data_IF_309915137268
#
_entry.id   IF_309915137268
#
_cell.length_a   1.000
_cell.length_b   1.000
_cell.length_c   1.000
_cell.angle_alpha   90.00
_cell.angle_beta   90.00
_cell.angle_gamma   90.00
#
_symmetry.space_group_name_H-M   'P 1'
#
loop_
_entity.id
_entity.type
_entity.pdbx_description
1 polymer ?
#
# COMPACT_ATOMS: atom_id res chain seq x y z
N UNK A 1 -15.91 19.56 -7.70
CA UNK A 1 -16.11 18.12 -7.69
C UNK A 1 -16.97 17.98 -6.47
N UNK A 2 -17.75 16.84 -6.81
CA UNK A 2 -19.37 16.64 -5.89
C UNK A 2 -18.16 16.20 -4.26
N UNK A 3 -17.37 16.27 -3.90
CA UNK A 3 -16.81 15.35 -2.84
C UNK A 3 -17.94 14.38 -2.04
N UNK A 4 -17.52 13.43 -1.67
CA UNK A 4 -18.63 12.35 -1.05
C UNK A 4 -18.92 13.00 0.46
N UNK A 5 -20.26 12.36 0.71
CA UNK A 5 -20.20 12.91 2.29
C UNK A 5 -19.41 12.12 3.13
N UNK A 6 -18.36 11.44 2.77
CA UNK A 6 -18.11 10.74 3.38
C UNK A 6 -16.44 11.23 3.74
N UNK A 7 -16.59 12.04 3.01
CA UNK A 7 -14.76 12.85 2.24
C UNK A 7 -14.07 11.56 1.75
N UNK A 8 -14.30 10.38 1.51
CA UNK A 8 -13.83 9.39 1.09
C UNK A 8 -13.60 10.30 -0.80
N UNK A 9 -12.85 10.01 -1.61
CA UNK A 9 -12.42 9.72 -2.93
C UNK A 9 -12.81 8.58 -3.91
N UNK A 10 -13.06 8.97 -4.79
CA UNK A 10 -13.34 7.64 -5.85
C UNK A 10 -12.07 7.66 -6.70
N UNK A 11 -11.67 6.09 -7.19
CA UNK A 11 -10.54 5.81 -7.73
C UNK A 11 -10.96 6.82 -9.25
N UNK A 12 -11.44 7.17 -9.81
CA UNK A 12 -11.88 7.86 -11.00
C UNK A 12 -12.90 8.81 -11.47
N UNK A 13 -12.25 9.66 -12.18
CA UNK A 13 -13.60 10.99 -12.27
C UNK A 13 -13.30 11.34 -13.76
N UNK A 14 -14.77 12.08 -14.01
CA UNK A 14 -14.51 12.32 -15.46
C UNK A 14 -13.97 13.83 -15.33
N UNK A 15 -13.13 14.06 -15.68
CA UNK A 15 -12.52 15.39 -15.80
C UNK A 15 -13.09 16.85 -16.16
N UNK A 16 -14.14 16.69 -17.58
CA UNK A 16 -15.29 17.66 -18.48
C UNK A 16 -16.30 17.78 -17.59
N UNK A 17 -16.88 16.73 -16.77
CA UNK A 17 -18.33 16.37 -15.95
C UNK A 17 -17.87 16.81 -14.79
N UNK A 18 -16.66 16.25 -14.06
CA UNK A 18 -16.51 16.52 -12.42
C UNK A 18 -17.05 15.32 -12.00
N UNK A 19 -17.40 14.38 -12.43
CA UNK A 19 -18.54 13.59 -11.83
C UNK A 19 -17.77 12.07 -12.07
N UNK A 20 -17.36 11.22 -10.45
CA UNK A 20 -17.17 10.24 -10.28
C UNK A 20 -17.31 8.83 -10.91
N UNK A 21 -16.81 8.35 -12.21
CA UNK A 21 -17.02 7.17 -12.99
C UNK A 21 -16.30 6.21 -12.34
N UNK A 22 -14.90 5.71 -11.29
CA UNK A 22 -15.44 5.18 -10.25
C UNK A 22 -15.65 5.08 -9.18
N UNK A 23 -16.61 4.89 -8.38
CA UNK A 23 -16.62 5.00 -6.81
C UNK A 23 -15.79 4.15 -5.82
N UNK A 24 -15.18 3.20 -6.37
CA UNK A 24 -14.54 2.34 -5.43
C UNK A 24 -13.03 3.51 -4.97
N UNK A 25 -12.85 2.98 -2.90
CA UNK A 25 -11.95 3.58 -2.72
C UNK A 25 -10.93 2.79 -1.96
N UNK A 26 -9.58 3.39 -2.07
CA UNK A 26 -8.92 2.49 -1.53
C UNK A 26 -7.31 3.22 -1.12
N UNK A 27 -6.34 2.31 -0.21
CA UNK A 27 -5.39 3.02 -0.78
C UNK A 27 -3.89 1.93 -1.60
N UNK A 28 -4.45 1.45 -2.22
CA UNK A 28 -4.05 0.50 -3.48
C UNK A 28 -3.22 1.14 -4.60
N UNK A 29 -2.80 0.83 -5.78
CA UNK A 29 -2.29 1.41 -7.09
C UNK A 29 -3.58 2.34 -7.42
N UNK A 30 -2.74 3.53 -7.85
CA UNK A 30 -3.60 5.10 -8.21
C UNK A 30 -3.61 5.99 -7.17
N UNK A 31 -4.38 5.31 -6.29
CA UNK A 31 -4.90 5.96 -5.09
C UNK A 31 -4.15 6.30 -3.71
N UNK A 32 -2.79 5.47 -3.96
CA UNK A 32 -1.86 5.55 -3.17
C UNK A 32 -0.71 6.71 -3.12
N UNK A 33 -0.13 7.02 -4.82
CA UNK A 33 0.25 8.11 -5.34
C UNK A 33 -0.52 9.12 -4.60
N UNK A 34 -1.87 9.23 -4.64
CA UNK A 34 -2.68 10.83 -4.49
C UNK A 34 -2.35 11.13 -3.72
N UNK A 35 -2.52 10.40 -2.36
CA UNK A 35 -2.44 10.84 -0.89
C UNK A 35 -1.20 11.27 -0.81
N UNK A 36 -0.03 10.64 -1.06
CA UNK A 36 1.21 10.89 -1.13
C UNK A 36 1.59 11.85 -1.47
N UNK A 37 1.53 12.10 -2.85
CA UNK A 37 1.56 13.67 -3.67
C UNK A 37 0.87 15.01 -3.09
N UNK A 38 -0.29 15.03 -2.72
CA UNK A 38 -0.90 15.73 -2.18
C UNK A 38 -0.38 16.07 -0.66
N UNK A 39 -0.06 15.31 0.24
CA UNK A 39 0.64 15.19 1.45
C UNK A 39 1.77 16.30 1.02
N UNK A 40 2.87 15.24 0.13
CA UNK A 40 4.05 16.36 -0.21
C UNK A 40 4.21 17.67 -0.70
N UNK A 41 2.98 17.88 -1.90
CA UNK A 41 2.64 19.01 -2.29
C UNK A 41 1.97 19.98 -0.98
N UNK A 42 1.28 19.72 0.05
CA UNK A 42 1.08 20.50 1.56
C UNK A 42 2.45 20.81 1.72
N UNK A 43 3.47 20.05 2.29
CA UNK A 43 4.19 20.11 2.70
C UNK A 43 5.63 20.85 2.32
N UNK A 44 5.76 20.48 0.62
CA UNK A 44 6.84 21.07 -0.11
C UNK A 44 6.21 22.79 -0.13
N UNK A 45 4.79 23.13 -0.30
CA UNK A 45 4.50 24.48 -0.52
C UNK A 45 4.03 25.16 0.23
N UNK A 46 4.04 24.59 1.80
CA UNK A 46 3.79 25.11 2.96
C UNK A 46 1.93 25.76 2.94
N UNK A 47 1.24 24.58 2.15
CA UNK A 47 0.06 24.89 1.46
C UNK A 47 -1.15 24.39 2.46
N UNK A 48 -1.81 25.21 2.90
CA UNK A 48 -2.68 24.92 4.27
C UNK A 48 -4.13 24.24 3.58
N UNK A 49 -4.52 24.93 2.66
CA UNK A 49 -5.17 23.85 1.72
C UNK A 49 -5.36 23.21 1.37
N UNK A 50 -4.68 22.50 0.96
CA UNK A 50 -3.73 20.85 0.72
C UNK A 50 -3.60 19.86 1.77
N UNK A 51 -2.89 20.78 2.69
CA UNK A 51 -2.61 20.06 4.28
C UNK A 51 -4.76 19.94 4.66
N UNK A 52 -5.19 20.27 4.86
CA UNK A 52 -6.76 20.38 5.19
C UNK A 52 -7.36 19.17 4.34
N UNK A 53 -7.18 19.34 3.07
CA UNK A 53 -7.77 18.03 2.19
C UNK A 53 -6.98 16.61 1.79
N UNK A 54 -5.47 16.58 2.49
CA UNK A 54 -4.75 15.85 3.06
C UNK A 54 -5.52 14.79 4.16
N UNK A 55 -5.16 15.62 5.31
CA UNK A 55 -5.96 15.18 6.58
C UNK A 55 -6.97 15.01 6.75
N UNK A 56 -8.36 15.57 5.73
CA UNK A 56 -9.61 15.41 5.72
C UNK A 56 -10.00 14.00 5.36
N UNK A 57 -9.19 13.75 3.76
CA UNK A 57 -9.21 12.65 3.42
C UNK A 57 -8.27 10.92 3.98
N UNK A 58 -7.53 11.61 4.67
CA UNK A 58 -6.97 10.12 5.49
C UNK A 58 -7.67 10.05 6.95
N UNK A 59 -8.11 10.72 7.36
CA UNK A 59 -9.12 10.83 8.62
C UNK A 59 -10.43 9.60 8.01
N UNK A 60 -10.78 10.18 6.55
CA UNK A 60 -11.91 9.33 6.21
C UNK A 60 -11.44 8.30 5.87
N UNK A 61 -10.35 7.79 5.44
CA UNK A 61 -9.46 5.95 4.97
C UNK A 61 -9.49 5.30 6.09
N UNK A 62 -8.90 5.99 7.29
CA UNK A 62 -8.55 5.39 8.31
C UNK A 62 -9.90 5.24 9.25
N UNK A 63 -11.11 6.00 9.26
CA UNK A 63 -12.40 5.73 9.77
C UNK A 63 -13.31 4.65 9.08
N UNK A 64 -13.31 5.10 7.54
CA UNK A 64 -14.45 3.62 7.10
C UNK A 64 -13.79 2.68 6.08
N UNK A 65 -12.46 2.54 5.62
CA UNK A 65 -11.84 1.48 5.15
C UNK A 65 -11.12 0.38 6.35
N UNK A 66 -10.30 1.02 7.40
CA UNK A 66 -9.91 0.28 8.45
C UNK A 66 -10.44 -0.77 9.22
N UNK A 67 -9.65 -2.09 9.10
CA UNK A 67 -10.70 -3.26 9.77
C UNK A 67 -9.30 -3.91 10.34
N UNK A 68 -10.29 -4.62 11.61
CA UNK A 68 -8.70 -4.79 12.69
C UNK A 68 -8.78 -6.89 12.28
N UNK A 69 -8.38 -7.29 12.54
CA UNK A 69 -8.46 -9.23 11.98
C UNK A 69 -7.46 -9.43 12.92
N UNK A 70 -7.16 -10.91 12.95
CA UNK A 70 -6.43 -11.70 14.37
C UNK A 70 -4.93 -11.45 13.34
N UNK A 71 -4.64 -10.95 12.09
CA UNK A 71 -3.41 -10.76 11.29
C UNK A 71 -3.39 -9.51 11.48
N UNK A 72 -3.85 -8.61 12.05
CA UNK A 72 -3.63 -6.99 12.57
C UNK A 72 -4.44 -6.20 11.77
N UNK A 73 -3.85 -4.79 11.42
CA UNK A 73 -4.71 -3.87 10.86
C UNK A 73 -4.45 -3.54 9.19
N UNK A 74 -5.94 -3.72 8.51
CA UNK A 74 -5.91 -3.28 7.32
C UNK A 74 -6.83 -2.60 6.77
N UNK A 75 -6.51 -2.12 5.77
CA UNK A 75 -7.45 -1.06 5.08
C UNK A 75 -7.76 -1.71 3.86
N UNK A 76 -9.34 -2.10 4.13
CA UNK A 76 -10.15 -3.01 2.71
C UNK A 76 -10.59 -2.02 1.61
N UNK A 77 -10.68 -2.18 0.13
CA UNK A 77 -11.50 -1.56 -0.81
C UNK A 77 -12.82 -1.50 -0.26
N UNK A 78 -13.39 0.10 -0.69
CA UNK A 78 -14.49 0.54 -0.01
C UNK A 78 -15.13 0.88 -1.57
N UNK A 79 -16.50 1.73 -0.96
CA UNK A 79 -17.34 2.19 -1.80
C UNK A 79 -17.42 3.66 -0.95
N UNK A 80 -16.44 4.94 -1.73
CA UNK A 80 -16.95 6.25 -1.36
C UNK A 80 -18.18 6.95 -1.28
N UNK A 81 -19.29 6.51 -1.31
CA UNK A 81 -20.48 6.71 -0.97
C UNK A 81 -21.05 6.24 0.41
N UNK A 82 -20.47 5.57 0.25
CA UNK A 82 -21.85 4.75 1.67
C UNK A 82 -20.81 4.59 2.63
N UNK A 83 -18.96 4.70 2.22
CA UNK A 83 -18.00 3.46 3.37
C UNK A 83 -18.33 2.36 3.67
N UNK A 84 -18.79 1.85 2.64
CA UNK A 84 -18.56 0.41 3.08
C UNK A 84 -17.64 -0.79 2.71
N UNK A 85 -17.11 -1.68 2.96
CA UNK A 85 -16.33 -2.64 2.81
C UNK A 85 -16.78 -3.45 2.13
N UNK A 86 -16.16 -3.82 1.03
CA UNK A 86 -16.49 -4.18 -0.17
C UNK A 86 -15.45 -5.91 -0.76
N UNK A 87 -14.15 -5.70 -0.64
CA UNK A 87 -13.10 -6.90 -0.79
C UNK A 87 -12.25 -7.03 0.20
N UNK A 88 -11.88 -7.92 0.92
CA UNK A 88 -11.02 -7.76 2.33
C UNK A 88 -9.09 -7.81 1.13
N UNK A 89 -8.70 -6.58 0.14
CA UNK A 89 -7.73 -7.34 -0.54
C UNK A 89 -6.75 -6.10 0.15
N UNK A 90 -5.37 -7.07 -0.04
CA UNK A 90 -4.21 -5.94 0.28
C UNK A 90 -3.42 -5.86 -0.67
N UNK A 91 -2.54 -4.85 -1.26
CA UNK A 91 -1.12 -4.56 -2.37
C UNK A 91 -0.63 -4.84 -2.23
N UNK A 92 0.93 -5.24 -2.49
CA UNK A 92 2.39 -4.56 -2.62
C UNK A 92 2.48 -3.29 -2.35
N UNK A 93 1.78 -2.45 -2.73
CA UNK A 93 2.20 -1.52 -2.68
C UNK A 93 1.42 -0.38 -1.82
N UNK A 94 0.59 -0.75 -1.31
CA UNK A 94 -0.30 -0.93 -0.16
C UNK A 94 0.86 -0.64 0.97
N UNK A 95 1.74 -1.35 0.99
CA UNK A 95 2.87 -1.51 2.05
C UNK A 95 3.41 -0.07 1.93
N UNK A 96 3.14 1.01 1.37
CA UNK A 96 3.99 2.57 1.43
C UNK A 96 2.92 3.17 2.12
N UNK A 97 1.66 2.91 2.51
CA UNK A 97 0.67 3.74 3.50
C UNK A 97 1.12 4.22 5.28
N UNK A 98 2.01 2.82 5.79
CA UNK A 98 2.63 2.90 7.37
C UNK A 98 3.52 4.52 6.71
N UNK A 99 4.33 4.81 6.00
CA UNK A 99 4.75 6.24 5.37
C UNK A 99 4.46 7.27 5.63
N UNK A 100 3.11 7.21 4.66
CA UNK A 100 2.21 8.37 5.06
C UNK A 100 1.18 8.39 5.89
N UNK A 101 1.09 7.95 6.94
CA UNK A 101 0.62 7.71 8.16
C UNK A 101 1.39 8.43 9.55
N UNK A 102 2.58 7.72 9.30
CA UNK A 102 3.97 8.36 10.16
C UNK A 102 4.55 9.33 9.73
N UNK A 103 4.21 9.82 8.68
CA UNK A 103 4.72 11.50 8.05
C UNK A 103 3.68 12.94 8.67
N UNK A 104 2.48 12.22 8.44
CA UNK A 104 1.33 12.69 8.94
C UNK A 104 1.17 13.19 10.25
N UNK A 105 2.18 12.35 10.99
CA UNK A 105 2.56 12.09 12.65
C UNK A 105 1.32 11.13 13.87
N UNK A 106 0.67 10.54 12.65
CA UNK A 106 -0.15 9.02 13.27
C UNK A 106 0.69 7.88 13.49
N UNK A 107 2.29 8.03 14.32
CA UNK A 107 3.03 6.76 14.65
C UNK A 107 2.14 5.43 14.60
N UNK A 108 0.95 5.77 15.67
CA UNK A 108 0.49 4.44 16.38
C UNK A 108 -0.16 3.54 15.38
N UNK A 109 -0.79 4.28 14.44
CA UNK A 109 -1.45 3.81 12.94
C UNK A 109 -0.73 3.24 12.17
N UNK A 110 0.62 4.03 11.88
CA UNK A 110 1.53 3.50 11.03
C UNK A 110 1.57 2.40 11.37
N UNK A 111 2.65 2.20 12.90
CA UNK A 111 2.74 0.95 13.71
C UNK A 111 1.82 -0.21 13.94
N UNK A 112 0.56 0.09 13.66
CA UNK A 112 -0.36 -0.95 13.52
C UNK A 112 -0.41 -1.79 12.62
N UNK A 113 -0.03 -1.15 11.57
CA UNK A 113 -0.39 -1.32 9.85
C UNK A 113 0.79 -2.37 9.81
N UNK A 114 1.96 -1.58 10.04
CA UNK A 114 3.49 -2.18 9.26
C UNK A 114 3.42 -3.40 9.79
N UNK A 115 2.63 -4.02 11.48
CA UNK A 115 3.10 -5.04 11.74
C UNK A 115 2.00 -6.23 10.96
N UNK A 116 0.93 -5.76 10.03
CA UNK A 116 0.52 -6.39 9.18
C UNK A 116 1.12 -6.46 7.84
N UNK A 117 1.90 -5.44 7.50
CA UNK A 117 2.64 -5.96 6.33
C UNK A 117 3.33 -6.68 6.55
N UNK A 118 4.56 -6.35 8.01
CA UNK A 118 5.59 -7.58 8.29
C UNK A 118 5.18 -9.07 7.55
N UNK A 119 3.99 -9.45 8.79
CA UNK A 119 3.02 -10.58 8.14
C UNK A 119 2.79 -11.11 6.65
N UNK A 120 2.46 -10.30 6.44
CA UNK A 120 1.85 -10.18 4.87
C UNK A 120 3.46 -10.55 4.12
N UNK A 121 4.13 -9.92 4.36
CA UNK A 121 5.69 -10.19 3.73
C UNK A 121 6.05 -11.80 3.93
N UNK A 122 6.07 -11.96 5.30
CA UNK A 122 6.56 -13.54 5.66
C UNK A 122 5.69 -14.68 5.41
N UNK A 123 4.18 -14.24 5.04
CA UNK A 123 3.95 -15.48 4.67
C UNK A 123 4.66 -16.28 3.42
N UNK A 124 4.94 -15.94 2.55
CA UNK A 124 5.72 -16.20 1.54
C UNK A 124 7.32 -16.10 1.50
N UNK A 125 7.87 -15.51 2.43
CA UNK A 125 9.02 -14.76 2.14
C UNK A 125 9.73 -13.64 1.52
N UNK A 126 8.78 -13.12 0.48
CA UNK A 126 8.65 -12.31 -0.78
C UNK A 126 6.98 -12.17 -0.63
N UNK A 127 6.48 -10.70 -0.73
CA UNK A 127 5.30 -10.15 -0.65
C UNK A 127 4.62 -11.06 -2.41
N UNK A 128 3.15 -11.18 -2.19
CA UNK A 128 2.56 -11.54 -3.83
C UNK A 128 1.95 -9.54 -3.96
N UNK A 129 1.76 -9.87 -5.48
CA UNK A 129 1.22 -8.35 -5.55
C UNK A 129 -0.01 -8.18 -4.65
N UNK A 130 -0.94 -8.91 -4.96
CA UNK A 130 -1.91 -9.09 -4.25
C UNK A 130 -2.62 -9.80 -3.32
N UNK A 131 -3.29 -9.91 -2.46
CA UNK A 131 -3.77 -11.04 -1.47
C UNK A 131 -4.77 -10.74 -0.60
N UNK A 132 -5.96 -11.86 -0.73
CA UNK A 132 -6.87 -11.34 0.51
C UNK A 132 -6.40 -12.26 1.95
N UNK A 133 -6.36 -10.66 2.68
CA UNK A 133 -5.71 -11.22 3.60
C UNK A 133 -7.05 -11.59 5.63
N UNK A 134 -8.03 -12.06 4.62
CA UNK A 134 -8.73 -12.95 5.66
C UNK A 134 -8.52 -14.17 5.59
N UNK A 135 -8.47 -14.66 4.07
CA UNK A 135 -8.49 -16.06 3.66
C UNK A 135 -6.85 -16.56 3.34
N UNK A 136 -5.90 -15.57 3.42
CA UNK A 136 -4.56 -16.16 2.87
C UNK A 136 -4.48 -16.12 1.80
N UNK A 137 -5.65 -16.17 0.98
CA UNK A 137 -5.29 -16.41 -0.82
C UNK A 137 -5.11 -15.87 -1.81
N UNK A 138 -3.79 -15.70 -2.47
CA UNK A 138 -3.19 -14.92 -3.35
C UNK A 138 -3.87 -15.12 -4.32
N UNK A 139 -4.33 -13.88 -4.62
CA UNK A 139 -4.90 -13.43 -5.95
C UNK A 139 -4.06 -13.05 -7.47
N UNK A 140 -2.74 -12.37 -7.07
CA UNK A 140 -2.15 -12.04 -8.00
C UNK A 140 -0.66 -12.73 -7.40
N UNK A 141 -0.23 -13.26 -7.84
CA UNK A 141 1.06 -14.16 -7.74
C UNK A 141 2.46 -13.43 -7.65
N UNK A 142 2.08 -12.76 -8.25
CA UNK A 142 3.81 -11.95 -8.67
C UNK A 142 4.36 -10.88 -7.78
N UNK A 143 5.75 -10.81 -8.01
CA UNK A 143 6.34 -9.59 -6.71
C UNK A 143 6.80 -8.84 -8.23
N UNK A 144 6.63 -7.77 -8.49
CA UNK A 144 6.86 -6.89 -9.55
C UNK A 144 8.08 -5.93 -8.71
N UNK A 145 8.29 -6.20 -7.92
CA UNK A 145 9.72 -5.45 -6.93
C UNK A 145 9.46 -3.81 -6.42
N UNK A 146 8.85 -3.96 -5.57
CA UNK A 146 7.71 -3.55 -4.67
C UNK A 146 8.48 -3.09 -3.72
N UNK A 147 9.61 -2.12 -3.48
CA UNK A 147 9.95 -1.72 -2.22
C UNK A 147 9.46 -0.99 -0.99
N UNK A 148 8.23 -0.72 -1.24
CA UNK A 148 7.67 -0.04 -0.21
C UNK A 148 7.18 -0.85 1.15
N UNK A 149 7.50 -1.95 1.40
CA UNK A 149 7.37 -2.36 2.52
C UNK A 149 8.67 -2.38 3.62
N UNK A 150 10.37 -2.12 2.82
CA UNK A 150 11.24 -2.02 3.26
C UNK A 150 11.13 -0.34 3.58
N UNK A 151 10.85 0.27 2.96
CA UNK A 151 11.02 1.95 2.60
C UNK A 151 9.98 2.25 4.16
N UNK A 152 8.82 1.52 4.38
CA UNK A 152 8.23 1.79 5.57
C UNK A 152 8.91 1.40 6.88
N UNK A 153 9.13 0.05 7.18
CA UNK A 153 10.25 -0.08 8.15
C UNK A 153 11.33 0.73 8.05
N UNK A 154 11.90 1.06 6.94
CA UNK A 154 13.24 2.20 7.58
C UNK A 154 12.66 3.47 7.71
N UNK A 155 11.83 3.96 7.23
CA UNK A 155 11.06 5.23 7.74
C UNK A 155 10.58 4.84 9.39
N UNK A 156 9.48 3.84 9.65
CA UNK A 156 9.32 3.50 11.03
C UNK A 156 10.74 3.45 12.29
N UNK A 157 11.62 3.35 11.58
CA UNK A 157 12.60 2.74 12.23
C UNK A 157 13.20 4.26 13.03
N UNK A 158 13.93 4.86 11.72
CA UNK A 158 13.64 6.67 12.11
C UNK A 158 13.16 7.10 12.65
N UNK A 159 11.87 7.14 12.69
CA UNK A 159 11.09 7.76 13.35
C UNK A 159 10.69 7.37 14.85
N UNK A 160 10.90 6.25 15.10
CA UNK A 160 10.42 5.47 16.48
C UNK A 160 11.99 5.02 16.88
N UNK A 161 12.73 4.64 15.99
CA UNK A 161 14.24 3.99 16.96
C UNK A 161 14.30 2.48 17.53
N UNK A 162 12.93 1.34 17.03
CA UNK A 162 12.10 0.57 17.40
C UNK A 162 13.12 -0.56 16.33
N UNK A 163 14.29 -1.02 16.89
CA UNK A 163 14.91 -2.42 16.76
C UNK A 163 14.07 -3.06 15.81
N UNK A 164 12.60 -3.36 16.00
CA UNK A 164 12.32 -4.42 15.52
C UNK A 164 11.84 -4.13 13.94
N UNK A 165 11.71 -2.69 13.57
CA UNK A 165 11.82 -2.32 12.05
C UNK A 165 12.82 -2.12 11.42
N UNK A 166 14.11 -1.77 11.81
CA UNK A 166 15.10 -2.25 11.04
C UNK A 166 15.41 -4.09 10.70
N UNK A 167 14.80 -4.71 12.14
CA UNK A 167 15.24 -6.32 11.72
C UNK A 167 14.26 -6.54 10.71
N UNK A 168 12.67 -6.01 10.65
CA UNK A 168 12.10 -6.53 9.42
C UNK A 168 12.29 -5.81 7.82
N UNK A 169 12.97 -4.68 8.10
CA UNK A 169 13.81 -4.15 6.90
C UNK A 169 14.49 -5.18 6.25
N UNK A 170 15.56 -4.92 6.81
CA UNK A 170 16.55 -6.58 6.85
C UNK A 170 16.22 -7.79 6.35
N UNK A 171 15.45 -7.85 7.08
CA UNK A 171 14.20 -9.38 6.19
C UNK A 171 13.77 -9.15 5.16
N UNK A 172 13.23 -8.19 4.84
CA UNK A 172 12.59 -8.27 3.90
C UNK A 172 13.71 -7.81 2.75
N UNK A 173 14.92 -6.84 2.81
CA UNK A 173 15.55 -6.73 1.64
C UNK A 173 16.55 -8.27 1.26
N UNK A 174 16.44 -8.21 2.56
CA UNK A 174 17.38 -9.96 2.45
C UNK A 174 16.57 -11.02 1.48
N UNK A 175 15.33 -10.86 1.44
CA UNK A 175 14.52 -11.76 0.82
C UNK A 175 14.50 -11.32 -0.61
N UNK A 176 14.58 -9.90 -0.96
CA UNK A 176 14.54 -9.74 -2.37
C UNK A 176 16.02 -9.81 -2.71
N UNK A 177 16.69 -9.54 -2.27
CA UNK A 177 18.29 -9.50 -2.75
C UNK A 177 18.33 -11.86 -3.02
N UNK A 178 17.87 -12.25 -2.30
CA UNK A 178 17.60 -13.37 -2.29
C UNK A 178 17.04 -14.49 -3.73
N UNK A 179 15.99 -13.79 -3.91
CA UNK A 179 14.71 -14.36 -4.80
C UNK A 179 14.66 -13.77 -5.95
N UNK A 180 15.47 -12.10 -6.23
CA UNK A 180 15.04 -11.30 -7.29
C UNK A 180 16.57 -10.41 -7.68
N UNK A 181 17.34 -10.91 -7.51
CA UNK A 181 19.00 -10.83 -7.45
C UNK A 181 18.69 -11.82 -8.70
N UNK A 182 19.33 -11.07 -9.97
CA UNK A 182 19.76 -11.95 -11.33
C UNK A 182 20.78 -11.48 -12.00
N UNK A 183 22.03 -12.44 -11.54
CA UNK A 183 23.37 -12.08 -11.69
C UNK A 183 24.09 -10.88 -11.33
N UNK A 184 24.94 -10.38 -11.67
CA UNK A 184 25.87 -9.04 -11.45
C UNK A 184 25.01 -7.85 -11.57
N UNK A 185 24.02 -8.06 -12.25
CA UNK A 185 23.74 -6.43 -13.36
C UNK A 185 22.47 -6.36 -12.80
N UNK A 186 21.36 -7.04 -11.90
CA UNK A 186 20.12 -6.24 -11.24
C UNK A 186 19.23 -6.93 -11.16
N UNK A 187 17.93 -7.15 -10.93
CA UNK A 187 16.99 -7.44 -10.16
C UNK A 187 15.49 -8.18 -11.27
N UNK A 188 15.01 -9.46 -11.48
CA UNK A 188 14.22 -9.69 -11.91
C UNK A 188 12.91 -9.61 -10.51
N UNK A 189 11.73 -9.63 -11.55
CA UNK A 189 10.36 -9.71 -10.70
C UNK A 189 10.42 -11.37 -11.10
N UNK A 190 9.27 -11.34 -9.80
CA UNK A 190 9.15 -12.98 -9.74
C UNK A 190 7.55 -13.08 -10.27
N UNK A 191 7.52 -14.06 -11.51
CA UNK A 191 5.91 -14.80 -11.97
C UNK A 191 5.18 -15.27 -10.90
N UNK A 192 5.74 -15.72 -9.48
CA UNK A 192 4.82 -16.25 -8.23
C UNK A 192 5.67 -17.08 -7.42
N UNK A 193 5.16 -16.18 -6.23
CA UNK A 193 6.06 -15.91 -4.62
C UNK A 193 6.30 -17.41 -4.27
N UNK A 194 5.21 -18.11 -5.15
CA UNK A 194 4.92 -19.52 -4.15
C UNK A 194 6.07 -20.50 -4.60
N UNK A 195 6.32 -20.45 -5.85
CA UNK A 195 7.48 -21.31 -6.83
C UNK A 195 8.94 -20.04 -6.91
N UNK A 196 9.29 -19.15 -6.22
CA UNK A 196 10.31 -18.22 -6.59
C UNK A 196 10.36 -18.07 -8.20
N UNK A 197 9.50 -18.54 -9.02
CA UNK A 197 10.09 -18.08 -10.73
C UNK A 197 10.28 -16.99 -10.80
N UNK A 198 11.25 -16.49 -11.61
CA UNK A 198 11.67 -14.97 -12.13
C UNK A 198 10.90 -14.88 -13.38
N UNK A 199 10.72 -13.95 -13.49
CA UNK A 199 10.17 -13.61 -15.10
C UNK A 199 11.18 -13.06 -16.05
N UNK A 200 11.55 -13.82 -17.37
CA UNK A 200 12.29 -13.76 -17.85
C UNK A 200 12.25 -12.23 -18.60
N UNK A 201 13.46 -11.62 -19.28
CA UNK A 201 13.66 -10.68 -19.31
C UNK A 201 13.20 -9.86 -20.66
N UNK A 202 12.94 -10.72 -21.65
CA UNK A 202 11.84 -10.71 -22.96
C UNK A 202 10.28 -11.39 -22.26
N UNK A 203 9.95 -11.38 -21.39
CA UNK A 203 8.79 -11.98 -20.78
C UNK A 203 7.69 -10.37 -20.78
N UNK A 204 6.53 -10.62 -21.59
CA UNK A 204 5.60 -9.53 -21.21
C UNK A 204 4.98 -10.21 -20.22
N UNK A 205 4.64 -9.52 -19.19
CA UNK A 205 3.14 -10.11 -18.40
C UNK A 205 1.97 -9.85 -19.05
N UNK A 206 1.61 -11.46 -19.13
CA UNK A 206 -0.12 -10.90 -19.91
C UNK A 206 -1.02 -10.29 -19.73
N UNK A 207 -1.52 -9.57 -19.91
CA UNK A 207 -2.64 -8.54 -18.94
C UNK A 207 -3.94 -9.44 -18.60
N UNK A 208 -3.40 -10.18 -17.90
CA UNK A 208 -4.79 -11.40 -18.53
C UNK A 208 -4.39 -12.33 -17.07
N UNK A 209 -4.33 -11.79 -15.57
CA UNK A 209 -4.83 -12.33 -14.73
C UNK A 209 -5.85 -11.20 -13.37
#
# INVERSE_FOLDING_TARGET
SKKSKLNLLGAAIDIRTGLWTNPETHIMEGMDIWYDDLYKSAVMFNDAELMEMFNTSISAVVKYLKEFTNMGTWYELGNMAYGTQVHPEFSAQSCSFPILLANSGDIKEAENMMESVIKYWAEYGIAPEQMNYKTKQVISASYLLRPQAIQSAAVLYRMTSKDRYLKAGDYMYSSMIKFCKNGTNGFAALRDVRTLEKIKANEKLSDKE
#
